data_IF_759864541574
#
_entry.id   IF_759864541574
#
_cell.length_a   1.000
_cell.length_b   1.000
_cell.length_c   1.000
_cell.angle_alpha   90.00
_cell.angle_beta   90.00
_cell.angle_gamma   90.00
#
_symmetry.space_group_name_H-M   'P 1'
#
loop_
_entity.id
_entity.type
_entity.pdbx_description
1 polymer ?
#
# COMPACT_ATOMS: atom_id res chain seq x y z
N UNK A 1 17.94 11.04 -22.98
CA UNK A 1 18.18 12.47 -22.29
C UNK A 1 16.93 12.36 -21.05
N UNK A 2 17.93 13.07 -19.97
CA UNK A 2 16.97 13.56 -18.16
C UNK A 2 16.18 14.61 -18.89
N UNK A 3 15.15 15.08 -19.15
CA UNK A 3 14.15 16.17 -18.67
C UNK A 3 14.32 16.58 -17.64
N UNK A 4 14.41 16.12 -16.17
CA UNK A 4 14.59 16.39 -15.38
C UNK A 4 14.53 15.56 -13.72
N UNK A 5 15.54 15.86 -12.88
CA UNK A 5 16.02 14.60 -11.67
C UNK A 5 15.39 16.30 -10.53
N UNK A 6 14.75 15.12 -9.49
CA UNK A 6 14.34 15.66 -8.38
C UNK A 6 14.97 14.99 -7.08
N UNK A 7 15.81 15.86 -6.15
CA UNK A 7 16.47 14.89 -5.32
C UNK A 7 14.91 14.66 -4.00
N UNK A 8 15.16 13.70 -3.05
CA UNK A 8 14.52 13.20 -1.94
C UNK A 8 15.04 12.89 -1.06
N UNK A 9 15.02 12.94 0.49
CA UNK A 9 15.68 12.05 1.15
C UNK A 9 15.19 10.80 1.41
N UNK A 10 16.23 10.30 1.36
CA UNK A 10 16.73 8.58 1.18
C UNK A 10 16.81 8.17 2.22
N UNK A 11 16.29 8.79 3.93
CA UNK A 11 16.76 8.60 5.09
C UNK A 11 18.02 7.72 5.17
N UNK A 12 18.45 7.70 6.46
CA UNK A 12 19.96 7.62 7.14
C UNK A 12 20.05 6.10 7.08
N UNK A 13 19.15 4.89 6.73
CA UNK A 13 19.33 3.80 6.56
C UNK A 13 18.21 3.17 5.98
N UNK A 14 18.44 1.74 5.61
CA UNK A 14 17.75 0.47 4.99
C UNK A 14 16.56 0.41 6.21
N UNK A 15 15.18 0.49 6.11
CA UNK A 15 14.32 0.42 7.09
C UNK A 15 13.61 -1.37 6.96
N UNK A 16 13.45 -1.78 7.56
CA UNK A 16 13.04 -3.32 7.87
C UNK A 16 11.85 -3.11 7.14
N UNK A 17 11.88 -4.43 6.15
CA UNK A 17 10.84 -4.46 5.01
C UNK A 17 11.57 -3.64 3.81
N UNK A 18 12.52 -2.92 3.44
CA UNK A 18 12.82 -2.20 2.09
C UNK A 18 13.92 -3.21 1.71
N UNK A 19 13.96 -3.54 0.34
CA UNK A 19 14.98 -4.16 -0.13
C UNK A 19 16.22 -3.10 -0.81
N UNK A 20 16.05 -1.75 -0.43
CA UNK A 20 16.94 -0.77 -0.76
C UNK A 20 16.77 0.24 -0.13
N UNK A 21 17.98 1.53 0.02
CA UNK A 21 17.81 2.72 0.78
C UNK A 21 17.30 3.84 -0.13
N UNK A 22 15.97 3.57 -0.02
CA UNK A 22 15.38 5.12 -0.84
C UNK A 22 13.96 5.45 -0.94
N UNK A 23 13.51 5.62 -1.61
CA UNK A 23 11.99 5.48 -2.00
C UNK A 23 11.17 4.13 -1.94
N UNK A 24 11.65 2.92 -2.10
CA UNK A 24 10.57 2.31 -2.23
C UNK A 24 9.51 2.24 -2.87
N UNK A 25 8.96 3.29 -3.86
CA UNK A 25 8.15 3.58 -4.16
C UNK A 25 8.50 3.36 -6.06
N UNK A 26 7.68 2.89 -6.94
CA UNK A 26 8.05 3.54 -8.67
C UNK A 26 7.00 4.69 -8.52
N UNK A 27 7.37 5.41 -9.43
CA UNK A 27 6.69 6.84 -10.05
C UNK A 27 4.99 6.59 -9.82
N UNK A 28 4.47 6.78 -9.58
CA UNK A 28 2.82 7.24 -9.74
C UNK A 28 2.27 7.90 -10.72
N UNK A 29 2.04 7.72 -11.80
CA UNK A 29 1.59 8.99 -12.45
C UNK A 29 -0.08 9.52 -12.45
N UNK A 30 -0.02 10.65 -12.37
CA UNK A 30 -1.88 10.95 -11.84
C UNK A 30 -2.10 12.09 -12.85
N UNK A 31 -3.12 11.87 -13.38
CA UNK A 31 -3.47 12.51 -14.90
C UNK A 31 -2.12 12.84 -15.75
N UNK A 32 -2.03 14.18 -15.99
CA UNK A 32 -1.21 14.97 -16.93
C UNK A 32 0.18 15.52 -16.50
N UNK A 33 -0.42 15.59 -15.02
CA UNK A 33 0.81 16.57 -14.80
C UNK A 33 1.32 16.95 -13.53
N UNK A 34 0.44 15.40 -12.75
CA UNK A 34 1.57 14.77 -11.45
C UNK A 34 1.94 13.59 -11.43
N UNK A 35 3.00 13.50 -10.22
CA UNK A 35 3.58 11.96 -10.06
C UNK A 35 3.93 12.46 -8.98
N UNK A 36 3.54 11.43 -8.32
CA UNK A 36 3.72 11.04 -6.92
C UNK A 36 4.50 9.71 -6.24
N UNK A 37 5.22 10.25 -5.56
CA UNK A 37 6.56 8.89 -5.00
C UNK A 37 6.22 9.03 -3.02
N UNK A 38 7.22 8.37 -2.87
CA UNK A 38 7.31 8.30 -1.05
C UNK A 38 8.44 8.34 -1.18
N UNK A 39 9.07 9.26 0.01
CA UNK A 39 10.64 8.94 0.11
C UNK A 39 11.31 8.15 1.32
N UNK A 40 12.44 8.50 2.19
CA UNK A 40 12.65 7.11 3.36
C UNK A 40 12.87 7.93 4.75
N UNK A 41 12.44 9.22 4.73
CA UNK A 41 12.94 10.59 5.54
C UNK A 41 12.98 9.67 7.09
N UNK A 42 13.64 10.52 8.03
CA UNK A 42 13.24 10.17 9.45
C UNK A 42 12.94 11.30 10.04
N UNK A 43 12.04 10.88 11.01
CA UNK A 43 11.71 9.85 11.72
C UNK A 43 10.22 9.21 10.60
N UNK A 44 9.66 9.77 10.13
CA UNK A 44 8.36 9.20 9.04
C UNK A 44 8.68 9.76 7.33
N UNK A 45 8.53 8.63 6.81
CA UNK A 45 8.42 8.78 5.33
C UNK A 45 7.65 9.67 5.49
N UNK A 46 7.38 10.40 3.86
CA UNK A 46 6.81 11.52 3.44
C UNK A 46 6.24 11.03 2.24
N UNK A 47 4.77 10.97 1.58
CA UNK A 47 3.91 11.32 0.55
C UNK A 47 4.46 12.53 0.06
N UNK A 48 5.19 12.32 -1.47
CA UNK A 48 5.79 13.62 -1.89
C UNK A 48 4.77 13.51 -3.62
N UNK A 49 4.15 15.03 -3.97
CA UNK A 49 3.89 15.46 -5.02
C UNK A 49 4.88 15.50 -5.94
N UNK A 50 4.95 15.83 -7.27
CA UNK A 50 6.10 16.30 -8.20
C UNK A 50 5.02 17.36 -9.54
N UNK A 51 5.59 18.00 -9.61
CA UNK A 51 5.02 18.44 -11.13
C UNK A 51 5.20 17.20 -11.95
N UNK A 52 4.65 17.01 -12.93
CA UNK A 52 5.24 15.87 -13.78
C UNK A 52 6.20 16.60 -15.06
N UNK A 53 6.05 17.62 -15.57
CA UNK A 53 7.14 18.32 -16.42
C UNK A 53 8.42 18.54 -16.33
N UNK A 54 8.27 19.54 -15.29
CA UNK A 54 9.37 19.77 -14.18
C UNK A 54 9.88 19.43 -13.06
N UNK A 55 9.77 18.39 -12.86
CA UNK A 55 10.07 17.65 -11.74
C UNK A 55 10.05 18.55 -9.96
N UNK A 56 9.04 19.88 -9.96
CA UNK A 56 9.24 20.55 -8.98
C UNK A 56 8.24 20.02 -7.91
N UNK A 57 8.50 19.75 -6.44
CA UNK A 57 7.82 19.20 -5.40
C UNK A 57 7.47 20.38 -5.03
N UNK A 58 5.92 20.08 -5.39
CA UNK A 58 4.23 21.01 -5.31
C UNK A 58 4.61 20.92 -3.63
N UNK A 59 3.76 19.78 -2.93
CA UNK A 59 3.96 19.40 -1.97
C UNK A 59 4.36 18.02 -1.21
N UNK A 60 4.63 17.92 0.19
CA UNK A 60 5.36 16.74 0.78
C UNK A 60 4.21 16.49 2.56
N UNK A 61 3.68 15.16 2.55
CA UNK A 61 3.41 15.20 3.82
C UNK A 61 3.30 14.03 4.30
N UNK A 62 3.77 14.23 6.04
CA UNK A 62 4.11 12.98 6.55
C UNK A 62 2.96 11.90 6.41
N UNK A 63 3.61 10.34 6.37
CA UNK A 63 2.56 9.69 6.53
C UNK A 63 3.10 8.40 7.65
N UNK A 64 2.09 7.64 8.58
CA UNK A 64 2.20 6.95 9.59
C UNK A 64 3.14 7.12 10.78
N UNK A 65 3.79 6.06 11.57
CA UNK A 65 3.93 7.00 12.75
C UNK A 65 5.63 6.47 12.84
N UNK A 66 6.42 7.18 14.03
CA UNK A 66 7.71 7.38 14.02
C UNK A 66 8.59 6.18 14.06
N UNK A 67 9.57 6.30 13.06
CA UNK A 67 10.47 5.14 13.14
C UNK A 67 9.89 3.62 12.51
N UNK A 68 8.32 3.82 12.41
CA UNK A 68 7.71 2.74 11.79
C UNK A 68 6.77 2.45 10.61
N UNK A 69 7.78 3.52 9.42
CA UNK A 69 7.19 3.84 8.25
C UNK A 69 7.80 3.45 7.28
N UNK A 70 7.80 2.65 6.39
CA UNK A 70 8.13 2.53 4.74
C UNK A 70 7.51 1.65 3.70
N UNK A 71 7.87 1.84 2.62
CA UNK A 71 6.34 1.19 1.36
C UNK A 71 7.90 0.65 0.69
N UNK A 72 7.64 -0.53 -0.20
CA UNK A 72 8.24 -1.40 -1.38
C UNK A 72 7.22 -1.53 -2.71
N UNK A 73 6.18 -0.77 -2.18
CA UNK A 73 5.32 -0.57 -3.81
C UNK A 73 4.97 0.80 -4.27
N UNK A 74 4.46 0.46 -5.19
CA UNK A 74 3.55 1.77 -5.68
C UNK A 74 2.38 2.42 -5.12
N UNK A 75 2.43 3.82 -5.19
CA UNK A 75 1.06 4.22 -4.60
C UNK A 75 -0.27 3.69 -6.02
N UNK A 76 -1.06 3.83 -5.04
CA UNK A 76 -2.58 3.59 -6.11
C UNK A 76 -3.15 4.98 -5.96
N UNK A 77 -3.15 5.62 -7.12
CA UNK A 77 -4.16 6.40 -7.93
C UNK A 77 -5.16 6.35 -7.69
N UNK A 78 -6.02 7.82 -7.09
CA UNK A 78 -7.31 7.66 -6.55
C UNK A 78 -7.88 8.87 -6.96
N UNK A 79 -7.94 9.33 -8.09
CA UNK A 79 -8.63 10.80 -8.86
C UNK A 79 -6.87 12.07 -8.20
N UNK A 80 -7.17 12.80 -7.74
CA UNK A 80 -6.06 13.66 -7.60
C UNK A 80 -5.57 13.39 -6.38
N UNK A 81 -5.58 11.76 -5.93
CA UNK A 81 -4.92 11.15 -4.65
C UNK A 81 -4.09 10.09 -5.12
N UNK A 82 -3.76 9.73 -3.84
CA UNK A 82 -2.82 8.64 -3.71
C UNK A 82 -3.45 8.02 -2.30
N UNK A 83 -3.20 6.41 -2.48
CA UNK A 83 -3.02 5.66 -0.91
C UNK A 83 -1.96 4.81 -1.04
N UNK A 84 -1.43 4.99 0.05
CA UNK A 84 -0.03 4.37 0.15
C UNK A 84 0.15 3.29 1.58
N UNK A 85 1.05 2.58 1.37
CA UNK A 85 0.53 1.07 2.22
C UNK A 85 1.72 0.90 3.66
N UNK A 86 1.82 0.78 4.74
CA UNK A 86 3.41 0.61 5.22
C UNK A 86 3.63 -0.92 5.57
N UNK A 87 4.14 -1.12 4.98
CA UNK A 87 5.69 -2.53 4.74
C UNK A 87 6.49 -2.58 5.65
N UNK A 88 6.45 -1.77 7.16
CA UNK A 88 7.71 -1.69 8.16
C UNK A 88 7.41 -3.31 8.71
N UNK A 89 8.53 -3.86 8.85
CA UNK A 89 8.58 -4.64 9.11
C UNK A 89 8.45 -6.38 8.21
N UNK A 90 8.23 -6.08 7.75
CA UNK A 90 8.58 -7.57 6.21
C UNK A 90 9.60 -7.34 5.70
N UNK A 91 10.44 -7.90 6.31
CA UNK A 91 11.93 -8.28 6.20
C UNK A 91 11.58 -9.56 4.96
N UNK A 92 11.05 -10.63 5.56
CA UNK A 92 10.96 -11.90 4.94
C UNK A 92 9.39 -12.25 5.13
N UNK A 93 9.21 -13.50 4.43
CA UNK A 93 7.21 -14.15 5.03
C UNK A 93 7.35 -14.42 6.43
N UNK A 94 8.58 -14.98 7.00
CA UNK A 94 8.56 -15.76 8.31
C UNK A 94 8.13 -14.99 9.27
N UNK A 95 8.74 -13.48 9.33
CA UNK A 95 8.03 -12.45 10.30
C UNK A 95 6.49 -12.66 10.49
N UNK A 96 5.68 -13.00 9.62
CA UNK A 96 4.38 -13.31 9.63
C UNK A 96 3.87 -14.44 10.14
N UNK A 97 5.13 -15.65 11.09
CA UNK A 97 4.79 -16.38 11.25
C UNK A 97 3.96 -16.33 13.29
N UNK A 98 3.59 -17.37 13.88
CA UNK A 98 3.46 -17.30 15.25
C UNK A 98 1.93 -16.15 15.51
N UNK A 99 1.13 -15.84 14.40
CA UNK A 99 0.38 -14.58 14.72
C UNK A 99 0.47 -13.64 14.84
N UNK A 100 1.89 -12.90 14.32
CA UNK A 100 2.78 -12.13 14.31
C UNK A 100 1.94 -11.33 12.71
N UNK A 101 2.81 -10.20 12.57
CA UNK A 101 2.37 -9.35 11.53
C UNK A 101 2.94 -8.05 11.28
N UNK A 102 3.11 -7.14 10.46
CA UNK A 102 3.64 -5.96 10.42
C UNK A 102 3.25 -4.44 10.77
N UNK A 103 4.10 -3.47 10.90
CA UNK A 103 3.22 -2.67 11.64
C UNK A 103 2.00 -1.76 10.41
N UNK A 104 0.93 -1.72 11.42
CA UNK A 104 -0.76 -1.21 10.77
C UNK A 104 -0.04 0.22 9.75
N UNK A 105 -1.19 0.10 8.73
CA UNK A 105 -1.33 1.53 7.91
C UNK A 105 -1.43 1.54 6.77
N UNK A 106 -2.65 1.83 6.21
CA UNK A 106 -3.51 2.90 4.73
C UNK A 106 -3.45 3.78 5.20
N UNK A 107 -2.87 4.63 4.31
CA UNK A 107 -3.32 5.98 4.44
C UNK A 107 -3.92 6.60 2.87
N UNK A 108 -4.49 7.59 2.64
CA UNK A 108 -4.96 8.13 1.44
C UNK A 108 -4.62 9.69 1.72
N UNK A 109 -3.72 10.16 0.93
CA UNK A 109 -3.35 11.52 0.81
C UNK A 109 -4.03 12.02 -0.56
N UNK A 110 -4.68 13.32 -0.31
CA UNK A 110 -5.17 14.23 -0.90
C UNK A 110 -4.58 15.16 -1.39
N UNK A 111 -4.03 15.39 -2.80
CA UNK A 111 -3.69 16.49 -3.26
C UNK A 111 -4.53 17.68 -4.12
N UNK A 112 -4.52 19.11 -2.87
CA UNK A 112 -5.38 20.28 -4.27
C UNK A 112 -4.70 21.31 -3.45
N UNK A 113 -4.38 21.91 -5.08
CA UNK A 113 -3.76 23.49 -5.79
C UNK A 113 -2.51 23.82 -4.82
N UNK A 114 -1.42 22.62 -5.01
CA UNK A 114 -0.15 22.53 -4.45
C UNK A 114 -0.39 22.29 -3.38
N UNK A 115 -1.08 22.02 -2.34
CA UNK A 115 -1.26 21.42 -0.92
C UNK A 115 -1.44 19.85 -0.87
N UNK A 116 -1.13 19.69 -0.02
CA UNK A 116 -1.45 17.95 0.43
C UNK A 116 -1.39 17.29 1.82
N UNK A 117 -2.37 16.77 1.84
CA UNK A 117 -2.88 16.07 2.99
C UNK A 117 -3.39 14.79 3.77
N UNK A 118 -2.76 14.26 4.44
CA UNK A 118 -3.27 13.33 4.83
C UNK A 118 -4.67 12.90 5.30
N UNK A 119 -5.73 12.42 4.04
CA UNK A 119 -7.33 12.30 4.47
C UNK A 119 -7.73 11.50 5.24
N UNK A 120 -7.09 10.12 5.60
CA UNK A 120 -7.17 9.06 6.73
C UNK A 120 -6.06 7.97 6.74
N UNK A 121 -5.62 7.63 7.72
CA UNK A 121 -5.27 6.35 8.03
C UNK A 121 -5.84 4.89 8.43
N UNK A 122 -6.16 3.69 8.16
CA UNK A 122 -6.68 2.60 8.25
C UNK A 122 -5.55 2.21 9.41
N UNK A 123 -5.96 1.30 10.46
CA UNK A 123 -5.05 0.71 11.28
C UNK A 123 -5.08 -0.85 10.98
N UNK A 124 -4.88 -0.99 9.54
CA UNK A 124 -4.70 -2.21 8.61
C UNK A 124 -3.52 -2.75 8.69
N UNK A 125 -2.96 -3.89 8.91
CA UNK A 125 -1.58 -4.54 8.86
C UNK A 125 -1.72 -5.45 7.47
N UNK A 126 -1.33 -4.83 6.53
CA UNK A 126 -1.25 -5.49 5.20
C UNK A 126 0.33 -5.35 4.75
N UNK A 127 1.23 -6.83 5.45
CA UNK A 127 2.56 -6.92 5.31
C UNK A 127 3.07 -6.97 4.04
N UNK A 128 2.46 -7.42 2.83
CA UNK A 128 2.86 -6.89 1.53
C UNK A 128 1.90 -7.09 0.40
N UNK A 129 1.28 -6.43 0.71
CA UNK A 129 -0.06 -6.48 -0.42
C UNK A 129 0.52 -5.87 -1.42
N UNK A 130 -0.12 -5.66 -2.83
CA UNK A 130 -0.11 -4.26 -3.96
C UNK A 130 -1.23 -4.28 -3.77
N UNK A 131 -2.43 -3.20 -3.42
CA UNK A 131 -3.45 -2.74 -3.48
C UNK A 131 -3.81 -2.38 -4.84
N UNK A 132 -5.08 -2.81 -4.78
CA UNK A 132 -5.94 -2.29 -6.18
C UNK A 132 -7.03 -1.64 -5.76
N UNK A 133 -7.34 -0.19 -6.70
CA UNK A 133 -8.68 0.14 -6.49
C UNK A 133 -9.47 0.39 -7.94
N UNK A 134 -10.73 -0.34 -6.80
CA UNK A 134 -12.25 -0.11 -7.74
C UNK A 134 -12.29 1.38 -8.14
N UNK A 135 -12.71 2.08 -8.90
CA UNK A 135 -13.24 3.26 -8.31
C UNK A 135 -14.46 3.45 -8.97
N UNK A 136 -14.99 1.95 -9.69
CA UNK A 136 -16.54 1.76 -10.30
C UNK A 136 -17.72 2.12 -8.52
N UNK A 137 -16.87 1.10 -8.09
CA UNK A 137 -17.75 0.80 -6.53
C UNK A 137 -16.83 1.51 -5.39
N UNK A 138 -15.79 2.02 -5.65
CA UNK A 138 -15.27 3.20 -4.71
C UNK A 138 -14.23 1.79 -3.55
N UNK A 139 -13.99 0.70 -3.95
CA UNK A 139 -13.27 0.22 -3.05
C UNK A 139 -12.09 0.14 -3.41
N UNK A 140 -11.01 0.08 -2.42
CA UNK A 140 -9.74 -0.54 -2.17
C UNK A 140 -10.08 -1.88 -1.70
N UNK A 141 -9.32 -3.04 -2.19
CA UNK A 141 -8.89 -4.23 -2.06
C UNK A 141 -7.48 -4.16 -1.61
N UNK A 142 -6.99 -4.36 -0.69
CA UNK A 142 -5.70 -4.95 -0.09
C UNK A 142 -5.63 -7.02 0.83
N UNK A 143 -4.41 -7.36 1.09
CA UNK A 143 -4.56 -8.47 1.42
C UNK A 143 -3.65 -8.41 2.98
N UNK A 144 -4.40 -8.85 3.60
CA UNK A 144 -4.26 -8.37 5.23
C UNK A 144 -4.07 -9.74 6.34
N UNK A 145 -3.20 -9.55 7.56
CA UNK A 145 -2.77 -10.42 8.25
C UNK A 145 -3.21 -9.07 10.14
N UNK A 146 -4.12 -10.25 10.37
CA UNK A 146 -3.94 -9.58 11.73
C UNK A 146 -3.10 -10.07 12.89
N UNK A 147 -2.72 -9.09 14.42
CA UNK A 147 -2.04 -9.98 15.04
C UNK A 147 -2.99 -10.80 15.99
N UNK A 148 -2.89 -12.19 15.99
CA UNK A 148 -3.23 -13.26 16.53
C UNK A 148 -2.58 -14.60 17.57
N UNK A 149 -3.33 -14.84 18.34
CA UNK A 149 -2.53 -16.11 19.07
C UNK A 149 -1.76 -17.08 18.12
N UNK A 150 -0.23 -17.11 18.75
CA UNK A 150 0.39 -18.31 17.82
C UNK A 150 0.12 -19.30 17.06
N UNK A 151 -0.86 -19.79 17.70
CA UNK A 151 -1.47 -20.89 16.66
C UNK A 151 -1.99 -20.63 15.46
N UNK A 152 -2.74 -19.40 15.45
CA UNK A 152 -3.13 -18.56 14.15
C UNK A 152 -2.71 -17.48 13.41
N UNK A 153 -2.28 -17.97 12.02
CA UNK A 153 -1.69 -16.84 10.96
C UNK A 153 -2.59 -16.52 9.97
N UNK A 154 -4.03 -15.99 10.30
CA UNK A 154 -4.96 -15.91 9.07
C UNK A 154 -4.86 -14.84 8.39
N UNK A 155 -5.17 -15.16 7.17
CA UNK A 155 -4.89 -13.90 5.89
C UNK A 155 -6.36 -13.58 5.62
N UNK A 156 -6.55 -12.18 5.27
CA UNK A 156 -7.62 -12.22 4.24
C UNK A 156 -7.56 -11.03 3.27
N UNK A 157 -8.68 -11.25 2.10
CA UNK A 157 -8.75 -10.76 1.37
C UNK A 157 -9.51 -9.47 2.03
N UNK A 158 -9.26 -8.41 1.86
CA UNK A 158 -10.03 -7.12 2.08
C UNK A 158 -10.75 -6.16 1.72
N UNK A 159 -11.81 -5.48 1.59
CA UNK A 159 -12.14 -4.29 1.11
C UNK A 159 -12.21 -3.37 2.18
N UNK A 160 -11.24 -1.90 1.48
CA UNK A 160 -11.76 -0.58 2.12
C UNK A 160 -12.05 0.02 1.18
N UNK A 161 -13.35 0.74 1.98
CA UNK A 161 -13.64 2.37 1.20
C UNK A 161 -12.93 3.10 1.29
N UNK A 162 -12.62 3.67 -0.13
CA UNK A 162 -11.08 4.87 -1.28
C UNK A 162 -11.37 6.17 -0.25
N UNK A 163 -12.83 6.32 0.30
CA UNK A 163 -13.19 7.68 0.76
C UNK A 163 -13.00 7.83 1.98
N UNK A 164 -13.14 6.68 2.87
CA UNK A 164 -13.27 6.94 4.65
C UNK A 164 -12.43 6.43 5.19
N UNK A 165 -11.76 5.34 4.28
CA UNK A 165 -10.60 4.50 5.12
C UNK A 165 -11.06 2.88 5.80
N UNK A 166 -12.48 3.24 5.96
CA UNK A 166 -13.66 2.02 6.87
C UNK A 166 -13.49 0.86 5.71
N UNK A 167 -13.02 -0.20 6.96
CA UNK A 167 -13.33 -1.92 6.09
C UNK A 167 -14.40 -2.10 6.08
N UNK A 168 -14.90 -2.16 4.92
CA UNK A 168 -16.54 -3.09 4.35
C UNK A 168 -16.17 -4.07 4.60
N UNK A 169 -15.61 -5.37 4.36
CA UNK A 169 -15.35 -6.32 4.71
C UNK A 169 -13.83 -7.24 4.63
N UNK A 170 -14.23 -8.37 5.30
CA UNK A 170 -12.95 -9.09 5.09
C UNK A 170 -13.25 -10.54 4.61
N UNK A 171 -12.94 -11.58 3.86
CA UNK A 171 -12.76 -12.43 3.73
C UNK A 171 -11.91 -13.43 3.86
N UNK A 172 -11.74 -14.36 4.73
CA UNK A 172 -10.47 -15.26 5.56
C UNK A 172 -10.11 -16.28 4.08
N UNK A 173 -9.32 -16.10 3.73
CA UNK A 173 -8.41 -16.79 2.65
C UNK A 173 -7.45 -18.15 3.01
N UNK A 174 -6.76 -18.52 4.54
CA UNK A 174 -6.45 -19.67 4.83
C UNK A 174 -5.48 -19.01 6.50
N UNK A 175 -4.96 -20.18 6.54
CA UNK A 175 -3.99 -19.89 7.90
C UNK A 175 -2.58 -20.60 7.15
N UNK A 176 -1.83 -20.22 7.41
CA UNK A 176 -0.43 -20.13 7.58
C UNK A 176 0.63 -19.51 6.62
N UNK A 177 1.82 -20.10 6.61
CA UNK A 177 3.02 -18.89 6.08
C UNK A 177 2.20 -19.29 3.66
N UNK A 178 1.94 -20.44 3.58
CA UNK A 178 1.34 -20.77 1.94
C UNK A 178 0.46 -19.95 1.68
N UNK A 179 -0.50 -19.04 2.31
CA UNK A 179 -1.08 -17.96 2.33
C UNK A 179 -0.40 -16.43 2.31
N UNK A 180 0.34 -16.56 2.69
CA UNK A 180 1.12 -14.90 2.12
C UNK A 180 0.98 -14.69 0.78
N UNK A 181 1.22 -13.58 0.26
CA UNK A 181 1.17 -13.00 -1.17
C UNK A 181 2.69 -12.76 -1.57
N UNK A 182 3.24 -12.17 -0.48
CA UNK A 182 4.97 -11.78 -0.79
C UNK A 182 5.22 -10.90 -1.70
N UNK A 183 4.77 -9.68 -1.59
CA UNK A 183 4.70 -8.77 -2.90
C UNK A 183 3.92 -8.95 -4.19
N UNK A 184 3.16 -10.47 -4.45
CA UNK A 184 3.06 -10.85 -5.70
C UNK A 184 1.40 -9.89 -5.75
N UNK A 185 1.57 -9.20 -7.05
CA UNK A 185 -0.10 -7.89 -7.05
C UNK A 185 -1.35 -8.68 -7.10
N UNK A 186 -1.88 -7.85 -6.69
CA UNK A 186 -3.48 -8.40 -6.70
C UNK A 186 -4.19 -7.82 -8.06
N UNK A 187 -4.83 -8.81 -8.66
CA UNK A 187 -5.69 -7.92 -9.80
C UNK A 187 -6.89 -8.43 -10.30
N UNK A 188 -7.45 -7.49 -10.81
CA UNK A 188 -8.98 -7.23 -10.75
C UNK A 188 -9.26 -7.28 -12.43
N UNK A 189 -10.02 -8.73 -12.76
CA UNK A 189 -10.46 -8.44 -14.38
C UNK A 189 -11.43 -8.31 -14.56
N UNK A 190 -11.88 -8.31 -15.82
CA UNK A 190 -13.18 -7.79 -16.42
C UNK A 190 -13.92 -8.30 -16.08
N UNK A 191 -14.18 -9.88 -15.58
CA UNK A 191 -15.49 -10.36 -15.39
C UNK A 191 -15.71 -10.02 -13.76
N UNK A 192 -15.12 -9.19 -13.60
CA UNK A 192 -15.52 -8.71 -11.84
C UNK A 192 -14.64 -9.88 -10.92
N UNK A 193 -14.26 -10.44 -11.28
CA UNK A 193 -13.57 -11.33 -10.34
C UNK A 193 -12.08 -10.49 -9.61
N UNK A 194 -11.79 -10.81 -8.48
CA UNK A 194 -9.78 -10.65 -8.05
C UNK A 194 -9.27 -11.86 -8.35
N UNK A 195 -8.22 -11.48 -8.04
CA UNK A 195 -7.30 -12.41 -8.01
C UNK A 195 -5.98 -12.42 -7.58
N UNK A 196 -5.71 -13.01 -6.09
CA UNK A 196 -4.45 -12.99 -5.56
C UNK A 196 -3.70 -14.10 -5.51
N UNK A 197 -2.40 -13.67 -6.05
CA UNK A 197 -1.55 -14.83 -6.05
C UNK A 197 -0.78 -14.70 -4.36
N UNK A 198 -0.72 -16.33 -3.73
CA UNK A 198 0.02 -16.66 -3.03
C UNK A 198 1.21 -17.16 -3.49
N UNK A 199 1.85 -17.57 -2.34
CA UNK A 199 2.93 -18.40 -2.36
C UNK A 199 2.70 -20.17 -2.80
N UNK A 200 1.70 -20.64 -2.50
CA UNK A 200 1.53 -21.90 -2.79
C UNK A 200 0.08 -21.77 -3.67
N UNK A 201 -0.20 -20.64 -4.62
CA UNK A 201 -1.05 -20.62 -6.11
C UNK A 201 -1.55 -19.41 -5.93
N UNK A 202 -2.80 -19.96 -6.85
CA UNK A 202 -3.83 -18.21 -7.19
C UNK A 202 -4.87 -18.63 -6.63
N UNK A 203 -5.76 -17.60 -6.14
CA UNK A 203 -6.79 -17.52 -5.34
C UNK A 203 -7.72 -16.74 -5.94
N UNK A 204 -9.01 -17.18 -6.87
CA UNK A 204 -9.99 -15.83 -7.02
C UNK A 204 -11.23 -15.91 -6.62
N UNK A 205 -11.40 -14.60 -6.34
CA UNK A 205 -12.50 -13.99 -5.39
C UNK A 205 -13.75 -13.80 -6.53
N UNK A 206 -14.64 -13.86 -6.43
CA UNK A 206 -16.04 -14.03 -6.95
C UNK A 206 -17.51 -13.43 -6.49
N UNK A 207 -17.83 -12.35 -6.36
CA UNK A 207 -19.16 -12.66 -6.23
C UNK A 207 -20.31 -13.36 -6.62
N UNK A 208 -21.04 -13.68 -5.31
CA UNK A 208 -22.45 -14.39 -5.40
C UNK A 208 -22.96 -13.80 -6.33
N UNK A 209 -23.93 -14.24 -7.39
CA UNK A 209 -25.14 -13.25 -8.29
C UNK A 209 -25.78 -13.46 -6.88
N UNK A 210 -26.50 -11.92 -7.10
CA UNK A 210 -27.61 -11.68 -5.85
C UNK A 210 -28.80 -12.47 -6.47
N UNK A 211 -29.07 -12.94 -4.98
CA UNK A 211 -30.50 -14.50 -5.50
C UNK A 211 -31.64 -13.46 -5.55
#
# INVERSE_FOLDING_TARGET
>A
QVQWSTPYDRGTRVKPGQLSQGSGTTPTLIDEDLVAITDNADPRMNVIFLDRTTGQELCKVPVFGANASNTENSLVAVGRSVIVENNYGYSNPFVTLFGQTTTPGIARVDFNNGNCQTAWTAPVSAPSAVPKASLANGLLYTYTKESEAWWFSQWYFTAIDVHTGAVKWKMRTGNGLQWNNHYASMYLGPDGAAYAPVMQGLIRFKDQPAS
#
